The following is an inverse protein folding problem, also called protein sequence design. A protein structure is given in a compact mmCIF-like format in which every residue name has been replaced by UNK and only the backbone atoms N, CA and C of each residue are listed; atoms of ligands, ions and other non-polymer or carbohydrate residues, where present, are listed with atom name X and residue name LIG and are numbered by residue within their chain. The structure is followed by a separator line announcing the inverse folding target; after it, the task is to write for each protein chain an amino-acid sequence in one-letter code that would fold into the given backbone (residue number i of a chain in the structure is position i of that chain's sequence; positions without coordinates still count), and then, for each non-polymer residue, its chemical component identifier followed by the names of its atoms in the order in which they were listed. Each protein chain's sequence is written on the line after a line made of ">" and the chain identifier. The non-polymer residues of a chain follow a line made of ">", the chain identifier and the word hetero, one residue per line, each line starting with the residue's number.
data_IF_497701225436
#
_entry.id   IF_497701225436
#
_cell.length_a   1.000
_cell.length_b   1.000
_cell.length_c   1.000
_cell.angle_alpha   90.00
_cell.angle_beta   90.00
_cell.angle_gamma   90.00
#
_symmetry.space_group_name_H-M   'P 1'
#
loop_
_entity.id
_entity.type
_entity.pdbx_description
1 polymer ?
#
# COMPACT_ATOMS: atom_id res chain seq x y z
N UNK A 1 -53.63 15.70 -13.63
CA UNK A 1 -52.42 15.65 -12.92
C UNK A 1 -52.40 17.21 -12.54
N UNK A 2 -52.48 17.43 -10.91
CA UNK A 2 -52.17 18.74 -10.55
C UNK A 2 -50.27 19.43 -10.91
N UNK A 3 -50.18 20.41 -11.26
CA UNK A 3 -49.06 20.65 -11.69
C UNK A 3 -48.07 20.50 -10.69
N UNK A 4 -47.96 20.17 -9.29
CA UNK A 4 -46.95 20.01 -7.89
C UNK A 4 -46.90 18.42 -8.33
N UNK A 5 -47.57 17.21 -8.42
CA UNK A 5 -47.52 16.02 -8.65
C UNK A 5 -46.71 15.79 -9.69
N UNK A 6 -46.95 16.68 -11.09
CA UNK A 6 -45.77 16.40 -12.14
C UNK A 6 -44.67 17.00 -11.72
N UNK A 7 -44.52 18.04 -11.15
CA UNK A 7 -43.11 18.44 -10.27
C UNK A 7 -42.45 17.22 -9.79
N UNK A 8 -43.03 16.86 -8.76
CA UNK A 8 -42.53 15.43 -7.63
C UNK A 8 -42.25 14.62 -9.01
N UNK A 9 -43.00 13.96 -9.67
CA UNK A 9 -42.39 13.02 -10.58
C UNK A 9 -41.10 13.40 -11.38
N UNK A 10 -41.28 14.70 -11.89
CA UNK A 10 -39.95 14.67 -12.82
C UNK A 10 -38.87 14.55 -12.05
N UNK A 11 -38.83 15.27 -10.52
CA UNK A 11 -37.54 15.43 -9.33
C UNK A 11 -37.17 13.97 -9.62
N UNK A 12 -38.37 12.68 -8.97
CA UNK A 12 -38.05 11.45 -8.72
C UNK A 12 -37.61 10.54 -9.88
N UNK A 13 -38.15 10.99 -11.03
CA UNK A 13 -37.26 10.42 -12.28
C UNK A 13 -35.96 10.76 -12.64
N UNK A 14 -35.66 12.21 -12.04
CA UNK A 14 -34.02 12.67 -12.62
C UNK A 14 -33.33 12.20 -11.30
N UNK A 15 -34.00 12.32 -10.42
CA UNK A 15 -33.32 11.72 -8.72
C UNK A 15 -32.81 10.17 -9.09
N UNK A 16 -33.97 9.25 -9.17
CA UNK A 16 -33.53 8.34 -9.55
C UNK A 16 -32.70 7.59 -10.86
N UNK A 17 -32.94 8.21 -11.82
CA UNK A 17 -32.51 8.18 -12.88
C UNK A 17 -30.56 8.85 -12.35
N UNK A 18 -30.64 10.04 -12.13
CA UNK A 18 -29.25 10.40 -11.54
C UNK A 18 -28.50 8.96 -10.57
N UNK A 19 -29.32 8.73 -9.74
CA UNK A 19 -28.78 7.21 -8.95
C UNK A 19 -28.50 6.23 -9.82
N UNK A 20 -29.35 6.27 -10.71
CA UNK A 20 -28.80 4.38 -11.82
C UNK A 20 -27.45 4.74 -11.98
N UNK A 21 -27.43 6.13 -12.94
CA UNK A 21 -26.48 6.17 -13.45
C UNK A 21 -25.10 6.30 -12.58
N UNK A 22 -24.92 6.85 -11.00
CA UNK A 22 -24.06 6.67 -10.46
C UNK A 22 -23.83 5.25 -9.82
N UNK A 23 -24.48 4.54 -9.98
CA UNK A 23 -24.18 3.08 -9.56
C UNK A 23 -23.81 2.30 -10.67
N UNK A 24 -24.04 2.65 -12.16
CA UNK A 24 -23.52 2.01 -13.00
C UNK A 24 -22.40 2.73 -14.27
N UNK A 25 -21.56 3.84 -13.82
CA UNK A 25 -20.72 4.65 -14.33
C UNK A 25 -19.28 3.88 -13.52
N UNK A 26 -18.06 3.41 -14.30
CA UNK A 26 -16.52 3.39 -13.68
C UNK A 26 -16.74 4.40 -12.45
N UNK A 27 -16.00 3.47 -11.96
CA UNK A 27 -15.61 3.71 -10.03
C UNK A 27 -14.61 4.75 -10.68
N UNK A 28 -13.93 5.57 -10.53
CA UNK A 28 -13.06 6.70 -10.27
C UNK A 28 -12.67 7.18 -8.93
N UNK A 29 -11.96 6.25 -8.15
CA UNK A 29 -11.07 6.06 -6.61
C UNK A 29 -10.30 7.30 -6.17
N UNK A 30 -9.85 8.24 -7.20
CA UNK A 30 -8.50 9.48 -7.13
C UNK A 30 -8.71 10.20 -8.44
N UNK A 31 -8.30 11.44 -7.99
CA UNK A 31 -7.92 12.43 -9.55
C UNK A 31 -6.72 12.21 -10.30
N UNK A 32 -6.98 11.77 -10.93
CA UNK A 32 -5.36 11.97 -11.97
C UNK A 32 -4.91 13.30 -12.18
N UNK A 33 -3.74 13.74 -11.19
CA UNK A 33 -2.89 14.88 -11.28
C UNK A 33 -1.80 14.98 -12.49
N UNK A 34 -1.80 16.17 -12.81
CA UNK A 34 -0.52 16.00 -13.46
C UNK A 34 0.84 15.52 -13.56
N UNK A 35 1.33 15.07 -12.00
CA UNK A 35 2.37 14.51 -11.22
C UNK A 35 2.65 12.66 -11.85
N UNK A 36 1.21 12.38 -12.32
CA UNK A 36 1.38 11.04 -12.86
C UNK A 36 0.30 10.96 -14.09
N UNK A 37 -0.35 11.84 -14.57
CA UNK A 37 -1.22 11.74 -15.71
C UNK A 37 -0.80 10.87 -16.51
N UNK A 38 0.74 11.43 -17.15
CA UNK A 38 1.43 10.34 -18.26
C UNK A 38 2.56 9.48 -17.76
N UNK A 39 2.87 8.51 -18.61
CA UNK A 39 4.01 7.79 -18.29
C UNK A 39 5.33 8.82 -18.08
N UNK A 40 7.07 8.64 -17.77
CA UNK A 40 8.03 9.48 -17.53
C UNK A 40 8.54 8.94 -18.80
N UNK A 41 8.43 10.31 -20.05
CA UNK A 41 9.20 10.17 -20.96
C UNK A 41 11.07 10.39 -20.64
N UNK A 42 11.96 9.07 -21.49
CA UNK A 42 13.19 8.82 -21.74
C UNK A 42 13.32 9.15 -23.16
N UNK A 43 13.67 10.56 -22.76
CA UNK A 43 14.37 11.51 -23.84
C UNK A 43 15.92 11.25 -24.13
N UNK A 44 16.62 10.86 -23.44
CA UNK A 44 18.04 10.96 -23.76
C UNK A 44 18.66 10.01 -22.27
N UNK A 45 19.32 9.10 -22.52
CA UNK A 45 20.26 8.26 -21.35
C UNK A 45 21.84 8.89 -21.41
N UNK A 46 22.16 8.75 -20.53
CA UNK A 46 23.64 9.36 -20.01
C UNK A 46 24.31 8.45 -21.00
N UNK A 47 25.99 9.64 -21.02
CA UNK A 47 26.71 8.72 -21.87
C UNK A 47 26.74 7.65 -20.98
N UNK A 48 27.15 6.14 -21.91
CA UNK A 48 27.65 5.10 -20.67
C UNK A 48 26.56 3.91 -20.49
N UNK A 49 25.63 4.50 -20.64
CA UNK A 49 24.33 3.47 -20.09
C UNK A 49 23.87 3.40 -21.71
N UNK A 50 23.89 1.96 -21.83
CA UNK A 50 23.38 1.40 -22.62
C UNK A 50 21.72 0.96 -23.02
N UNK A 51 21.37 1.01 -21.95
CA UNK A 51 19.76 0.26 -22.11
C UNK A 51 19.38 0.96 -20.80
N UNK A 52 17.83 1.16 -20.61
CA UNK A 52 17.16 1.43 -19.67
C UNK A 52 16.92 0.14 -18.56
N UNK A 53 16.91 -0.71 -18.99
CA UNK A 53 16.92 -1.79 -17.88
C UNK A 53 18.23 -1.99 -16.79
N UNK A 54 17.41 -1.95 -15.37
CA UNK A 54 18.22 -2.34 -14.30
C UNK A 54 19.53 -3.46 -14.13
N UNK A 55 19.66 -4.68 -15.80
CA UNK A 55 20.84 -4.92 -16.09
C UNK A 55 21.73 -4.35 -16.54
N UNK A 56 21.53 -3.18 -17.06
CA UNK A 56 22.85 -2.38 -17.63
C UNK A 56 23.50 -1.41 -16.61
N UNK A 57 22.54 -1.63 -15.13
CA UNK A 57 23.11 -0.67 -13.98
C UNK A 57 23.46 -1.55 -13.41
N UNK A 58 23.44 -3.07 -13.38
CA UNK A 58 23.74 -4.38 -12.38
C UNK A 58 25.51 -4.72 -12.93
N UNK A 59 25.37 -4.29 -13.74
CA UNK A 59 26.84 -4.54 -14.04
C UNK A 59 27.79 -4.16 -13.55
N UNK A 60 27.88 -2.41 -12.84
CA UNK A 60 28.55 -1.96 -12.03
C UNK A 60 27.62 -2.19 -10.29
N UNK A 61 26.13 -1.90 -10.38
CA UNK A 61 26.02 -1.87 -8.88
C UNK A 61 24.75 -3.44 -8.33
N UNK A 62 26.11 -4.09 -8.42
CA UNK A 62 25.57 -5.91 -8.00
C UNK A 62 24.84 -5.91 -6.30
N UNK A 63 25.17 -5.26 -5.83
CA UNK A 63 24.52 -4.94 -4.47
C UNK A 63 22.99 -4.65 -4.56
N UNK A 64 22.84 -3.32 -5.34
CA UNK A 64 22.04 -2.29 -5.45
C UNK A 64 20.67 -3.13 -6.08
N UNK A 65 21.47 -3.73 -7.25
CA UNK A 65 20.01 -4.57 -8.38
C UNK A 65 19.49 -5.61 -7.50
N UNK A 66 20.50 -6.60 -6.86
CA UNK A 66 19.97 -7.67 -5.99
C UNK A 66 19.16 -7.42 -4.95
N UNK A 67 19.63 -6.21 -4.25
CA UNK A 67 18.80 -5.91 -3.71
C UNK A 67 16.77 -5.41 -3.90
N UNK A 68 17.17 -4.87 -5.13
CA UNK A 68 15.66 -4.19 -5.77
C UNK A 68 14.96 -5.64 -6.33
N UNK A 69 15.85 -6.26 -7.07
CA UNK A 69 15.18 -7.73 -7.89
C UNK A 69 14.17 -8.31 -6.67
N UNK A 70 14.45 -8.28 -5.68
CA UNK A 70 13.87 -8.96 -4.41
C UNK A 70 12.35 -8.46 -3.94
N UNK A 71 12.09 -7.18 -4.60
CA UNK A 71 10.84 -6.12 -4.06
C UNK A 71 9.33 -6.30 -5.12
N UNK A 72 8.74 -5.52 -4.46
CA UNK A 72 7.41 -5.45 -5.08
C UNK A 72 7.53 -4.30 -6.29
N UNK A 73 8.93 -3.25 -6.58
CA UNK A 73 8.68 -2.77 -7.14
C UNK A 73 9.41 -3.13 -8.51
N UNK A 74 10.56 -4.11 -8.37
CA UNK A 74 10.65 -4.79 -9.63
C UNK A 74 9.70 -5.46 -9.81
N UNK A 75 8.60 -6.43 -9.36
CA UNK A 75 7.63 -7.38 -9.39
C UNK A 75 6.02 -6.14 -9.83
N UNK A 76 6.46 -4.90 -10.10
CA UNK A 76 4.85 -4.03 -9.85
C UNK A 76 3.81 -4.33 -11.02
N UNK A 77 4.94 -4.89 -12.19
CA UNK A 77 4.03 -5.03 -13.46
C UNK A 77 3.23 -6.93 -13.30
N UNK A 78 4.90 -7.73 -12.76
CA UNK A 78 4.15 -9.12 -12.96
C UNK A 78 3.85 -9.75 -11.74
N UNK A 79 3.30 -9.23 -10.54
CA UNK A 79 2.48 -9.29 -9.69
C UNK A 79 1.15 -10.14 -10.00
N UNK A 80 0.56 -11.55 -10.40
CA UNK A 80 -0.01 -12.25 -10.32
C UNK A 80 -1.61 -11.05 -9.48
N UNK A 81 -1.55 -11.15 -8.56
CA UNK A 81 -2.67 -10.08 -8.23
C UNK A 81 -3.07 -9.10 -8.72
N UNK A 82 -1.78 -7.91 -9.07
CA UNK A 82 -2.03 -7.04 -9.68
C UNK A 82 -2.44 -6.70 -11.07
N UNK A 83 -1.81 -7.96 -12.00
CA UNK A 83 -2.78 -8.53 -13.58
C UNK A 83 -3.78 -8.86 -12.95
N UNK A 84 -4.70 -9.56 -11.88
CA UNK A 84 -5.79 -10.40 -11.76
C UNK A 84 -6.49 -8.86 -11.79
N UNK A 85 -6.62 -8.13 -10.71
CA UNK A 85 -6.86 -6.91 -10.19
C UNK A 85 -7.09 -5.55 -11.87
N UNK A 86 -6.18 -5.56 -12.14
CA UNK A 86 -6.25 -4.69 -13.26
C UNK A 86 -6.95 -5.31 -14.57
N UNK A 87 -6.73 -6.46 -14.75
CA UNK A 87 -7.80 -6.81 -15.86
C UNK A 87 -9.06 -6.80 -15.08
N UNK A 88 -9.71 -7.05 -14.25
CA UNK A 88 -10.75 -6.94 -13.97
C UNK A 88 -11.35 -5.07 -13.94
N UNK A 89 -10.39 -4.48 -13.21
CA UNK A 89 -11.08 -3.18 -13.40
C UNK A 89 -10.62 -2.63 -15.10
N UNK A 90 -11.26 -3.40 -15.89
CA UNK A 90 -10.63 -3.08 -17.55
C UNK A 90 -9.85 -2.52 -18.16
N UNK A 91 -8.41 -2.99 -17.31
CA UNK A 91 -6.90 -3.15 -17.97
C UNK A 91 -6.64 -1.15 -18.09
N UNK A 92 -7.18 -0.61 -17.27
CA UNK A 92 -7.44 0.63 -17.20
C UNK A 92 -5.71 1.34 -17.29
N UNK A 93 -5.08 2.41 -18.51
CA UNK A 93 -3.84 2.71 -18.57
C UNK A 93 -3.53 3.40 -17.38
N UNK A 94 -4.17 4.13 -16.61
CA UNK A 94 -3.67 4.99 -15.67
C UNK A 94 -3.02 3.89 -14.66
N UNK A 95 -3.37 2.72 -14.34
CA UNK A 95 -2.84 2.08 -13.54
C UNK A 95 -1.18 1.59 -13.96
N UNK A 96 -0.67 1.83 -15.09
CA UNK A 96 0.76 1.66 -15.71
C UNK A 96 1.60 2.91 -15.23
N UNK A 97 0.96 3.68 -15.02
CA UNK A 97 2.02 5.23 -14.55
C UNK A 97 2.49 4.76 -13.63
N UNK A 98 1.81 3.84 -12.64
CA UNK A 98 2.52 3.33 -10.94
C UNK A 98 3.50 2.11 -11.55
N UNK A 99 3.17 1.25 -11.91
CA UNK A 99 2.81 -0.30 -12.44
C UNK A 99 4.51 -0.35 -13.05
N UNK A 100 4.19 0.47 -14.44
CA UNK A 100 5.92 0.61 -14.98
C UNK A 100 5.56 1.34 -15.90
N UNK A 101 6.19 2.99 -14.41
CA UNK A 101 6.18 4.28 -15.24
C UNK A 101 6.81 4.85 -16.17
N UNK A 102 7.70 3.89 -17.06
CA UNK A 102 8.79 4.69 -18.02
C UNK A 102 7.49 4.56 -19.41
N UNK A 103 7.51 5.58 -20.23
CA UNK A 103 7.43 5.36 -21.42
C UNK A 103 7.20 4.22 -22.19
N UNK A 104 8.66 4.10 -22.77
CA UNK A 104 9.18 2.83 -23.11
C UNK A 104 8.58 1.41 -22.62
N UNK A 105 7.77 1.14 -21.54
CA UNK A 105 7.70 0.46 -20.94
C UNK A 105 5.99 -0.17 -21.55
N UNK A 106 5.47 1.26 -22.12
CA UNK A 106 4.13 1.24 -22.73
C UNK A 106 3.83 1.02 -23.86
N UNK A 107 2.94 -0.10 -24.44
CA UNK A 107 2.84 0.13 -25.75
C UNK A 107 1.68 0.66 -26.35
N UNK A 108 1.93 2.11 -25.47
CA UNK A 108 0.89 3.19 -25.86
C UNK A 108 1.54 4.20 -25.50
N UNK A 109 1.39 5.18 -26.47
CA UNK A 109 1.60 6.90 -25.74
C UNK A 109 0.45 7.46 -25.84
N UNK A 110 0.63 8.37 -24.70
CA UNK A 110 -0.80 8.84 -24.00
C UNK A 110 -0.09 10.24 -24.76
N UNK A 111 -1.23 10.76 -25.42
CA UNK A 111 -1.16 11.79 -26.74
C UNK A 111 -2.05 13.12 -25.75
N UNK A 112 -3.35 12.94 -25.25
CA UNK A 112 -3.76 13.60 -24.56
C UNK A 112 -4.97 12.91 -23.83
N UNK A 113 -6.03 12.93 -23.50
CA UNK A 113 -7.22 12.82 -22.82
C UNK A 113 -8.59 13.09 -23.51
N UNK A 114 -9.94 12.65 -23.65
CA UNK A 114 -11.45 12.70 -24.10
C UNK A 114 -11.92 13.78 -23.09
N UNK A 115 -11.40 13.44 -21.82
CA UNK A 115 -12.33 13.93 -20.84
C UNK A 115 -11.48 14.90 -19.84
N UNK A 116 -11.91 15.56 -18.95
CA UNK A 116 -11.42 16.54 -18.04
C UNK A 116 -10.54 15.86 -17.06
N UNK A 117 -11.01 14.86 -16.46
CA UNK A 117 -10.75 14.50 -15.44
C UNK A 117 -9.32 13.36 -15.56
N UNK A 118 -9.37 12.92 -16.78
CA UNK A 118 -8.17 12.47 -17.24
C UNK A 118 -8.34 10.97 -17.59
N UNK A 119 -9.62 10.36 -17.53
CA UNK A 119 -9.99 8.54 -17.32
C UNK A 119 -9.73 7.73 -19.07
N UNK A 120 -10.36 9.06 -19.80
CA UNK A 120 -10.15 8.67 -21.24
C UNK A 120 -8.90 8.96 -22.00
N UNK A 121 -7.58 8.38 -21.89
CA UNK A 121 -6.62 8.97 -22.68
C UNK A 121 -7.16 8.16 -23.70
N UNK A 122 -6.23 9.43 -25.12
CA UNK A 122 -5.96 9.03 -26.22
C UNK A 122 -4.64 8.34 -26.28
N UNK A 123 -4.45 7.68 -27.06
CA UNK A 123 -3.86 6.57 -27.04
C UNK A 123 -3.35 6.15 -28.63
N UNK A 124 -1.80 6.34 -28.97
CA UNK A 124 -1.28 5.83 -30.03
C UNK A 124 -0.11 4.90 -29.83
N UNK A 125 0.18 3.68 -30.92
CA UNK A 125 1.18 2.87 -30.61
C UNK A 125 2.50 3.30 -30.72
N UNK A 126 3.20 2.77 -29.25
CA UNK A 126 4.32 3.18 -29.13
C UNK A 126 5.86 2.51 -30.07
N UNK A 127 6.15 3.10 -30.59
CA UNK A 127 7.65 2.55 -31.34
C UNK A 127 8.46 1.93 -30.73
N UNK A 128 8.80 2.43 -29.42
CA UNK A 128 9.99 2.40 -28.71
C UNK A 128 9.19 1.20 -27.67
N UNK A 129 8.11 0.89 -27.57
CA UNK A 129 8.05 0.24 -26.69
C UNK A 129 8.94 -1.38 -26.62
N UNK A 130 9.20 -1.60 -25.19
CA UNK A 130 10.36 -3.06 -24.42
C UNK A 130 9.55 -3.87 -23.89
N UNK A 131 9.07 -4.56 -24.19
CA UNK A 131 8.40 -5.46 -23.73
C UNK A 131 9.73 -6.36 -22.55
N UNK A 132 10.73 -6.07 -22.54
CA UNK A 132 11.57 -7.09 -21.66
C UNK A 132 11.40 -6.14 -20.39
N UNK A 133 11.60 -4.35 -20.91
CA UNK A 133 11.71 -3.24 -19.76
C UNK A 133 10.50 -3.45 -19.04
N UNK A 134 9.05 -3.64 -19.75
CA UNK A 134 7.78 -3.50 -18.81
C UNK A 134 8.25 -4.37 -17.92
N UNK A 135 8.78 -5.61 -18.17
CA UNK A 135 8.82 -6.72 -16.97
C UNK A 135 9.64 -6.27 -15.52
N UNK A 136 10.97 -5.35 -16.09
CA UNK A 136 11.13 -4.56 -14.57
C UNK A 136 10.29 -4.07 -13.75
N UNK A 137 8.97 -3.47 -14.44
CA UNK A 137 8.19 -2.92 -13.54
C UNK A 137 8.75 -1.82 -12.71
N UNK A 138 8.73 -1.57 -11.74
CA UNK A 138 9.71 0.13 -11.38
C UNK A 138 10.88 -0.11 -11.01
N UNK A 139 11.74 0.13 -12.44
CA UNK A 139 13.28 0.07 -12.28
C UNK A 139 13.78 1.25 -12.22
N UNK A 140 15.05 1.22 -11.73
CA UNK A 140 16.20 1.82 -11.67
C UNK A 140 15.76 3.55 -12.18
N UNK A 141 16.03 3.59 -13.66
CA UNK A 141 15.47 4.80 -14.09
C UNK A 141 14.24 5.63 -13.92
N UNK A 142 12.84 4.75 -13.28
CA UNK A 142 11.99 5.89 -12.75
C UNK A 142 12.06 6.54 -11.50
N UNK A 143 13.68 6.19 -10.34
CA UNK A 143 13.35 7.21 -9.51
C UNK A 143 14.63 7.98 -10.27
N UNK A 144 15.76 7.49 -10.29
CA UNK A 144 17.34 7.84 -10.75
C UNK A 144 16.88 8.75 -11.56
N UNK A 145 16.57 8.95 -13.25
CA UNK A 145 16.87 8.99 -14.10
C UNK A 145 16.24 10.77 -14.72
N UNK A 146 16.87 11.28 -14.48
CA UNK A 146 16.44 12.69 -15.27
C UNK A 146 17.04 13.39 -15.99
N UNK A 147 16.39 14.23 -17.00
CA UNK A 147 17.13 15.11 -18.00
C UNK A 147 18.51 14.68 -18.21
N UNK A 148 18.80 12.75 -19.10
CA UNK A 148 19.96 12.47 -19.15
C UNK A 148 21.13 12.14 -17.98
N UNK A 149 20.75 12.59 -16.96
CA UNK A 149 21.50 12.36 -15.51
C UNK A 149 20.87 11.50 -14.53
N UNK A 150 21.87 10.85 -13.78
CA UNK A 150 21.42 9.74 -12.68
C UNK A 150 21.63 10.26 -11.70
N UNK A 151 20.19 10.57 -10.73
CA UNK A 151 20.25 11.36 -9.59
C UNK A 151 20.71 10.67 -8.58
N UNK A 152 21.53 11.01 -7.93
CA UNK A 152 22.34 10.22 -6.57
C UNK A 152 22.49 10.71 -4.92
N UNK A 153 22.58 10.33 -4.09
CA UNK A 153 22.69 10.64 -2.90
C UNK A 153 24.19 12.01 -3.00
N UNK A 154 24.79 11.18 -4.05
CA UNK A 154 25.97 12.08 -4.42
C UNK A 154 25.89 12.94 -5.87
N UNK A 155 26.56 14.20 -5.90
CA UNK A 155 26.62 14.30 -7.20
C UNK A 155 27.95 14.46 -8.07
N UNK A 156 29.26 14.44 -7.20
CA UNK A 156 30.67 14.90 -7.26
C UNK A 156 31.33 13.12 -7.69
N UNK A 157 31.03 11.98 -7.58
CA UNK A 157 31.45 10.78 -7.85
C UNK A 157 32.14 10.58 -8.91
N UNK A 158 33.06 9.83 -9.29
CA UNK A 158 33.94 9.51 -10.63
C UNK A 158 33.01 8.49 -10.87
N UNK A 159 32.12 8.83 -11.68
CA UNK A 159 30.96 7.63 -12.38
C UNK A 159 31.74 7.69 -14.01
N UNK A 160 30.81 6.61 -14.56
CA UNK A 160 31.03 7.00 -16.65
C UNK A 160 30.27 7.32 -17.10
N UNK A 161 29.16 8.01 -15.81
CA UNK A 161 27.86 8.16 -16.69
C UNK A 161 27.46 9.47 -16.06
N UNK A 162 26.43 10.54 -16.51
CA UNK A 162 26.56 12.00 -15.90
C UNK A 162 25.26 11.83 -14.67
N UNK A 163 25.75 12.51 -13.50
CA UNK A 163 25.34 12.63 -12.41
C UNK A 163 25.47 13.69 -11.64
N UNK A 164 23.97 13.42 -10.98
CA UNK A 164 23.58 14.79 -9.71
C UNK A 164 23.49 14.81 -8.43
N UNK A 165 23.34 15.62 -7.55
CA UNK A 165 22.78 14.93 -6.47
C UNK A 165 21.11 15.48 -6.49
N UNK A 166 20.81 14.90 -5.96
CA UNK A 166 18.94 14.28 -5.38
C UNK A 166 19.32 14.99 -4.56
N UNK A 167 18.08 16.29 -4.72
CA UNK A 167 17.63 17.25 -3.51
C UNK A 167 17.25 16.51 -2.31
N UNK A 168 15.57 16.65 -2.72
CA UNK A 168 14.62 15.46 -1.81
C UNK A 168 14.55 14.32 -1.67
N UNK A 169 14.90 13.04 -2.05
CA UNK A 169 14.65 12.08 -1.93
C UNK A 169 13.08 11.31 -1.73
N UNK A 170 12.74 11.83 -1.10
CA UNK A 170 11.20 11.28 -0.91
C UNK A 170 10.34 11.94 -1.56
N UNK A 171 10.82 12.91 -2.64
CA UNK A 171 9.88 13.18 -3.72
C UNK A 171 9.46 12.57 -4.64
N UNK A 172 10.26 11.39 -4.73
CA UNK A 172 10.24 10.42 -5.97
C UNK A 172 9.22 9.35 -6.01
N UNK A 173 8.91 9.36 -3.99
CA UNK A 173 7.39 8.14 -3.87
C UNK A 173 6.45 9.03 -4.40
N UNK A 174 6.56 9.89 -3.97
CA UNK A 174 4.98 10.94 -4.08
C UNK A 174 4.05 10.81 -5.41
N UNK A 175 4.75 10.36 -6.55
CA UNK A 175 4.36 10.37 -7.57
C UNK A 175 2.81 9.23 -7.88
N UNK A 176 4.04 8.36 -7.26
CA UNK A 176 3.03 6.70 -7.23
C UNK A 176 2.35 6.58 -5.54
N UNK A 177 2.95 6.95 -4.50
CA UNK A 177 2.37 6.70 -3.14
C UNK A 177 1.68 8.11 -2.75
N UNK A 178 0.68 8.87 -3.44
CA UNK A 178 -0.25 9.96 -3.37
C UNK A 178 -0.23 10.04 -4.56
N UNK A 179 -2.07 9.45 -4.30
CA UNK A 179 -2.98 10.05 -4.96
C UNK A 179 -3.90 10.44 -4.47
N UNK A 180 -4.29 11.96 -5.05
CA UNK A 180 -5.03 12.79 -4.38
C UNK A 180 -6.25 13.12 -4.26
N UNK A 181 -7.07 12.88 -4.17
CA UNK A 181 -8.96 13.43 -5.05
C UNK A 181 -9.81 14.48 -3.99
N UNK A 182 -9.51 15.93 -4.70
CA UNK A 182 -10.95 16.42 -4.11
C UNK A 182 -11.24 16.57 -5.55
N UNK A 183 -12.61 16.07 -5.34
CA UNK A 183 -13.96 15.71 -6.40
C UNK A 183 -15.19 16.53 -5.51
N UNK A 184 -16.11 16.77 -6.58
CA UNK A 184 -17.53 17.42 -5.62
C UNK A 184 -17.81 15.86 -4.94
N UNK A 185 -17.95 14.73 -6.02
CA UNK A 185 -18.37 13.48 -5.22
C UNK A 185 -17.50 12.34 -4.39
N UNK A 186 -16.38 13.01 -3.58
CA UNK A 186 -15.75 11.96 -3.10
C UNK A 186 -15.42 12.64 -1.78
N UNK A 187 -16.14 12.50 -0.45
CA UNK A 187 -15.97 12.70 1.12
C UNK A 187 -14.78 12.36 1.37
N UNK A 188 -13.74 12.07 1.10
CA UNK A 188 -12.54 11.94 1.90
C UNK A 188 -12.29 11.82 3.28
N UNK A 189 -11.52 11.20 4.38
CA UNK A 189 -10.87 12.41 5.37
C UNK A 189 -9.50 11.61 4.49
N UNK A 190 -9.11 11.07 4.11
CA UNK A 190 -7.93 10.69 3.73
C UNK A 190 -8.16 10.13 1.90
N UNK A 191 -7.06 10.10 1.45
CA UNK A 191 -7.06 9.64 -0.37
C UNK A 191 -6.79 8.15 -0.06
N UNK A 192 -7.80 7.48 -1.03
CA UNK A 192 -8.03 6.28 -0.76
C UNK A 192 -5.93 5.31 -0.52
N UNK A 193 -5.25 5.83 -1.18
CA UNK A 193 -3.85 5.38 -0.79
C UNK A 193 -3.25 6.81 -0.30
N UNK A 194 -3.85 6.95 1.01
CA UNK A 194 -3.66 8.37 1.61
C UNK A 194 -2.00 8.25 2.92
N UNK A 195 -1.00 7.59 2.28
CA UNK A 195 -0.27 7.20 2.89
C UNK A 195 0.72 8.74 3.87
N UNK A 196 0.84 9.57 2.50
CA UNK A 196 1.67 10.55 3.36
C UNK A 196 0.19 11.60 3.79
N UNK A 197 -0.92 11.65 3.89
CA UNK A 197 -1.89 12.28 4.65
C UNK A 197 -1.91 11.56 5.99
N UNK A 198 -1.86 10.60 6.23
CA UNK A 198 -2.32 9.46 7.09
C UNK A 198 -0.67 9.99 8.26
N UNK A 199 0.61 10.28 7.65
CA UNK A 199 1.63 10.29 8.04
C UNK A 199 1.12 11.91 8.82
N UNK A 200 1.04 13.34 7.95
CA UNK A 200 0.46 14.27 8.20
C UNK A 200 -0.21 14.23 9.35
N UNK A 201 -1.17 13.75 9.55
CA UNK A 201 -2.29 13.69 10.45
C UNK A 201 -1.98 12.84 11.86
N UNK A 202 -0.87 12.38 12.10
CA UNK A 202 -0.01 12.25 13.26
C UNK A 202 0.68 13.45 13.52
N UNK A 203 0.94 14.19 12.97
CA UNK A 203 2.00 15.52 13.11
C UNK A 203 3.11 14.93 12.99
N UNK A 204 3.42 13.95 11.76
CA UNK A 204 4.87 13.50 11.80
C UNK A 204 5.72 14.17 10.42
N UNK A 205 6.90 14.26 10.04
CA UNK A 205 7.46 14.34 8.46
C UNK A 205 7.05 13.32 8.17
N UNK A 206 7.17 13.30 6.38
CA UNK A 206 7.44 12.34 5.83
C UNK A 206 9.04 12.15 5.72
N UNK A 207 9.08 10.52 5.87
CA UNK A 207 10.53 10.13 5.75
C UNK A 207 10.53 8.92 5.52
N UNK A 208 10.02 8.79 4.02
CA UNK A 208 9.98 7.73 3.78
C UNK A 208 11.64 6.69 3.29
N UNK A 209 12.08 7.21 2.78
CA UNK A 209 13.70 6.76 2.44
C UNK A 209 14.64 6.57 3.77
N UNK A 210 14.03 7.02 4.61
CA UNK A 210 14.64 7.03 6.30
C UNK A 210 14.23 5.63 6.72
N UNK A 211 12.83 4.94 6.82
CA UNK A 211 12.38 3.79 6.95
C UNK A 211 12.56 2.78 5.81
N UNK A 212 12.28 3.10 4.55
CA UNK A 212 11.59 2.14 3.69
C UNK A 212 13.70 1.89 3.10
N UNK A 213 14.30 2.76 3.32
CA UNK A 213 15.77 2.47 2.32
C UNK A 213 16.47 2.53 3.46
N UNK A 214 16.95 1.43 4.52
CA UNK A 214 17.84 1.59 5.51
C UNK A 214 18.95 2.18 5.27
N UNK A 215 19.61 2.64 6.24
CA UNK A 215 21.22 3.06 5.97
C UNK A 215 22.12 2.22 6.02
N UNK A 216 23.38 2.14 5.02
CA UNK A 216 24.21 1.42 5.13
C UNK A 216 25.36 1.90 4.75
N UNK A 217 26.81 1.49 5.08
CA UNK A 217 28.31 1.60 4.99
C UNK A 217 28.60 0.95 3.80
N UNK A 218 28.82 0.85 2.57
CA UNK A 218 29.25 -0.03 1.65
C UNK A 218 29.37 1.00 -0.05
N UNK A 219 30.34 0.06 -0.53
CA UNK A 219 30.94 0.83 -1.65
C UNK A 219 30.00 1.23 -2.64
N UNK A 220 29.74 2.17 -4.03
CA UNK A 220 28.65 2.20 -4.55
C UNK A 220 29.00 0.99 -5.78
N UNK A 221 29.80 0.54 -5.90
CA UNK A 221 30.30 -0.53 -7.06
C UNK A 221 31.42 -1.51 -6.34
N UNK A 222 31.89 -2.74 -6.88
CA UNK A 222 32.70 -3.23 -6.23
C UNK A 222 34.63 -2.63 -6.08
N UNK A 223 35.28 -2.51 -5.50
CA UNK A 223 36.30 -1.67 -5.47
C UNK A 223 36.49 -0.34 -4.88
N UNK A 224 35.23 0.25 -5.02
CA UNK A 224 35.03 1.55 -4.60
C UNK A 224 35.06 2.32 -3.29
N UNK A 225 35.32 3.20 -2.83
CA UNK A 225 35.08 4.00 -1.45
C UNK A 225 34.02 3.85 -0.90
N UNK A 226 34.12 2.76 0.37
CA UNK A 226 32.90 2.87 1.61
C UNK A 226 32.18 4.06 1.92
N UNK A 227 30.83 4.48 1.80
CA UNK A 227 30.55 5.44 1.88
C UNK A 227 29.02 5.19 2.48
N UNK A 228 28.03 5.85 3.12
CA UNK A 228 27.03 6.72 3.20
C UNK A 228 26.03 6.07 2.41
N UNK A 229 25.53 4.75 1.89
CA UNK A 229 24.44 4.62 1.42
C UNK A 229 23.16 3.92 2.10
N UNK A 230 22.25 3.63 0.88
CA UNK A 230 20.90 2.85 1.11
C UNK A 230 20.73 1.87 0.58
N UNK A 231 20.00 1.02 0.97
CA UNK A 231 19.74 -0.40 1.03
C UNK A 231 18.38 -0.33 -0.09
N UNK A 232 17.70 -0.59 -1.17
CA UNK A 232 17.12 -0.89 -2.26
C UNK A 232 16.12 -1.85 -2.16
N UNK A 233 15.44 -2.78 -0.55
CA UNK A 233 14.79 -3.27 -0.17
C UNK A 233 12.86 -2.77 -0.15
N UNK A 234 12.81 -1.60 0.20
CA UNK A 234 11.62 -1.02 -0.03
C UNK A 234 9.95 -2.53 1.03
N UNK A 235 10.82 -2.85 2.24
CA UNK A 235 10.07 -4.17 2.84
C UNK A 235 8.54 -3.45 3.73
N UNK A 236 7.64 -3.89 3.15
CA UNK A 236 6.19 -3.42 3.73
C UNK A 236 5.65 -4.72 4.16
N UNK A 237 4.04 -4.31 3.55
CA UNK A 237 3.48 -5.55 3.70
C UNK A 237 3.34 -7.21 3.17
N UNK A 238 4.28 -7.58 1.66
CA UNK A 238 4.63 -8.35 1.49
C UNK A 238 5.68 -9.26 2.51
N UNK A 239 6.44 -8.78 3.23
CA UNK A 239 7.90 -9.14 4.54
C UNK A 239 6.63 -9.24 5.57
N UNK A 240 6.78 -10.06 6.42
CA UNK A 240 5.95 -10.61 7.76
C UNK A 240 6.77 -9.83 8.79
N UNK A 241 8.53 -9.79 8.52
CA UNK A 241 8.94 -9.24 9.46
C UNK A 241 8.56 -7.61 9.75
N UNK A 242 8.96 -7.03 8.45
CA UNK A 242 8.65 -5.45 8.46
C UNK A 242 7.69 -5.02 9.73
N UNK A 243 6.27 -5.72 9.14
CA UNK A 243 5.20 -5.88 9.63
C UNK A 243 5.21 -5.87 11.04
N UNK A 244 5.79 -7.32 11.63
CA UNK A 244 6.01 -7.59 13.19
C UNK A 244 7.07 -6.57 13.78
N UNK A 245 7.75 -5.63 12.89
CA UNK A 245 8.81 -4.49 13.63
C UNK A 245 7.65 -3.71 13.78
N UNK A 246 6.64 -3.19 12.71
CA UNK A 246 6.04 -2.30 12.93
C UNK A 246 4.60 -2.14 14.29
N UNK A 247 4.44 -3.37 14.94
CA UNK A 247 3.35 -3.77 15.75
C UNK A 247 4.26 -3.89 16.92
N UNK A 248 3.53 -3.18 18.02
CA UNK A 248 3.90 -3.58 19.87
C UNK A 248 2.99 -4.10 20.03
N UNK A 249 2.62 -5.39 21.06
CA UNK A 249 1.70 -6.02 21.50
C UNK A 249 1.77 -6.42 22.51
N UNK A 250 0.76 -5.83 23.53
CA UNK A 250 1.15 -6.01 25.04
C UNK A 250 -0.14 -7.17 25.52
N UNK A 251 -0.22 -8.86 25.85
CA UNK A 251 -1.30 -9.36 26.40
C UNK A 251 -0.66 -9.80 28.11
N UNK A 252 -2.27 -9.20 28.88
CA UNK A 252 -2.15 -9.37 30.42
C UNK A 252 -3.67 -9.96 30.80
N UNK A 253 -3.45 -10.50 32.16
CA UNK A 253 -4.36 -10.90 32.81
C UNK A 253 -4.30 -10.16 33.97
N UNK A 254 -5.94 -9.69 34.45
CA UNK A 254 -5.80 -9.76 35.96
C UNK A 254 -7.36 -9.98 36.28
N UNK A 255 -6.99 -10.89 37.48
CA UNK A 255 -8.65 -11.22 37.87
C UNK A 255 -9.39 -9.86 38.52
N UNK A 256 -10.79 -9.70 38.44
CA UNK A 256 -11.21 -8.91 38.38
C UNK A 256 -12.65 -8.98 39.86
N UNK A 257 -12.37 -10.40 40.21
CA UNK A 257 -13.11 -11.13 41.10
C UNK A 257 -12.76 -12.65 41.38
N UNK A 258 -13.16 -13.26 42.63
CA UNK A 258 -13.85 -14.43 43.21
C UNK A 258 -13.93 -15.02 41.76
N UNK A 259 -13.22 -16.28 40.77
CA UNK A 259 -13.74 -16.68 39.99
C UNK A 259 -14.13 -15.89 38.43
N UNK A 260 -13.74 -14.81 38.66
CA UNK A 260 -13.80 -14.15 37.17
C UNK A 260 -12.22 -13.32 36.85
N UNK A 261 -11.80 -12.93 35.45
CA UNK A 261 -10.71 -12.73 34.73
C UNK A 261 -11.11 -11.86 33.86
N UNK A 262 -10.05 -11.17 33.22
CA UNK A 262 -10.20 -10.46 32.23
C UNK A 262 -8.85 -10.03 31.85
N UNK A 263 -8.97 -10.78 30.14
CA UNK A 263 -7.13 -10.72 30.03
C UNK A 263 -7.64 -8.94 28.53
N UNK A 264 -6.41 -8.67 28.36
CA UNK A 264 -6.47 -7.37 28.05
C UNK A 264 -5.03 -7.27 27.26
N UNK A 265 -5.85 -7.10 25.99
CA UNK A 265 -4.46 -6.91 24.62
C UNK A 265 -4.88 -5.75 24.24
N UNK A 266 -3.52 -5.21 24.32
CA UNK A 266 -2.98 -3.44 23.62
C UNK A 266 -2.60 -3.99 22.53
N UNK A 267 -2.91 -3.08 21.21
CA UNK A 267 -1.57 -2.89 20.18
C UNK A 267 -1.32 -1.40 19.80
N UNK A 268 -0.38 -1.17 19.44
CA UNK A 268 0.51 -0.30 19.20
C UNK A 268 1.24 -0.23 17.72
N UNK A 269 1.00 0.73 17.00
CA UNK A 269 1.70 1.13 15.87
C UNK A 269 2.81 2.01 16.19
N UNK A 270 3.97 1.60 16.73
CA UNK A 270 5.47 2.14 17.06
C UNK A 270 6.40 1.85 15.62
N UNK A 271 6.21 1.76 14.67
CA UNK A 271 7.57 1.88 13.66
C UNK A 271 7.58 2.28 12.39
N UNK A 272 5.56 2.53 12.07
CA UNK A 272 5.03 3.59 11.01
C UNK A 272 4.49 4.63 11.23
N UNK A 273 4.83 5.87 11.02
CA UNK A 273 4.21 7.22 10.75
C UNK A 273 2.99 7.28 10.47
N UNK A 274 2.89 6.71 9.52
CA UNK A 274 1.61 5.97 8.58
C UNK A 274 0.98 4.99 9.51
N UNK A 275 -0.60 4.91 8.91
CA UNK A 275 -1.09 4.23 9.78
C UNK A 275 -0.68 2.26 9.61
N UNK A 276 -1.22 1.28 10.52
CA UNK A 276 -0.88 0.41 9.96
C UNK A 276 -2.84 -0.38 10.15
N UNK A 277 -2.39 -1.28 9.13
CA UNK A 277 -2.00 -0.95 7.83
C UNK A 277 -2.14 0.50 7.11
N UNK A 278 -1.22 0.58 5.93
CA UNK A 278 -1.31 1.58 4.67
C UNK A 278 -1.52 1.56 3.70
N UNK A 279 -1.69 1.94 2.46
CA UNK A 279 -1.53 1.44 1.27
C UNK A 279 -3.28 1.54 0.85
N UNK A 280 -3.15 0.69 0.20
CA UNK A 280 -4.57 0.13 -0.74
C UNK A 280 -5.78 -0.40 0.50
N UNK A 281 -7.00 0.56 0.64
CA UNK A 281 -8.05 0.04 1.58
C UNK A 281 -8.55 -1.26 2.15
N UNK A 282 -7.39 -2.47 0.93
CA UNK A 282 -8.25 -3.90 1.16
C UNK A 282 -7.13 -4.36 2.11
N UNK A 283 -6.38 -3.53 2.72
CA UNK A 283 -5.34 -4.01 4.05
C UNK A 283 -5.75 -3.84 5.07
N UNK A 284 -5.88 -4.62 6.12
CA UNK A 284 -6.84 -4.72 7.56
C UNK A 284 -5.39 -5.81 8.35
N UNK A 285 -6.06 -5.58 9.54
CA UNK A 285 -5.67 -6.24 10.95
C UNK A 285 -6.63 -7.15 10.98
N UNK A 286 -6.81 -8.43 11.94
CA UNK A 286 -7.54 -9.17 12.49
C UNK A 286 -6.97 -9.37 13.97
N UNK A 287 -7.29 -9.12 14.90
CA UNK A 287 -7.21 -9.63 16.63
C UNK A 287 -7.96 -10.53 17.08
N UNK A 288 -7.71 -11.97 17.20
CA UNK A 288 -8.61 -13.20 17.88
C UNK A 288 -7.97 -13.30 19.65
N UNK A 289 -8.97 -12.77 20.12
CA UNK A 289 -8.81 -13.11 21.81
C UNK A 289 -9.55 -14.63 21.65
N UNK A 290 -8.55 -15.40 22.92
CA UNK A 290 -9.33 -17.05 23.03
C UNK A 290 -9.58 -17.03 24.13
N UNK A 291 -9.59 -18.04 24.88
CA UNK A 291 -9.83 -18.39 26.29
C UNK A 291 -10.33 -19.97 26.15
N UNK A 292 -9.43 -20.80 26.81
CA UNK A 292 -9.41 -22.36 26.60
C UNK A 292 -9.71 -22.67 27.97
N UNK A 293 -10.59 -23.47 28.12
CA UNK A 293 -10.85 -24.38 29.73
C UNK A 293 -9.45 -25.34 29.59
N UNK A 294 -9.57 -26.32 30.72
CA UNK A 294 -7.96 -27.14 30.96
C UNK A 294 -8.10 -27.95 30.37
N UNK A 295 -9.36 -28.71 29.55
CA UNK A 295 -9.50 -29.87 28.67
C UNK A 295 -9.11 -29.25 26.73
N UNK A 296 -8.49 -28.04 26.68
CA UNK A 296 -8.74 -27.57 25.88
C UNK A 296 -9.64 -26.62 24.45
N UNK A 297 -10.35 -26.96 25.09
CA UNK A 297 -12.06 -26.36 24.50
C UNK A 297 -12.05 -25.14 24.88
N UNK A 298 -12.27 -24.32 23.11
CA UNK A 298 -12.78 -23.12 23.04
C UNK A 298 -13.79 -22.66 24.35
N UNK A 299 -13.44 -22.01 25.26
CA UNK A 299 -14.78 -21.46 26.26
C UNK A 299 -15.13 -19.92 26.01
N UNK A 300 -14.32 -19.11 25.42
CA UNK A 300 -15.08 -17.62 24.60
C UNK A 300 -13.60 -17.45 23.72
N UNK A 301 -14.37 -17.12 22.63
CA UNK A 301 -13.77 -16.10 21.70
C UNK A 301 -13.97 -14.62 20.59
N UNK A 302 -13.59 -14.01 20.93
CA UNK A 302 -13.62 -12.74 20.23
C UNK A 302 -12.82 -12.51 19.30
N UNK A 303 -13.41 -11.55 17.70
CA UNK A 303 -12.66 -10.81 16.20
C UNK A 303 -12.92 -9.71 16.88
N UNK A 304 -11.80 -8.91 16.97
CA UNK A 304 -11.93 -7.57 15.80
C UNK A 304 -10.98 -7.10 14.73
N UNK A 305 -11.65 -6.21 13.88
CA UNK A 305 -11.16 -6.25 12.33
C UNK A 305 -10.99 -4.58 12.54
N UNK A 306 -9.58 -4.28 12.45
CA UNK A 306 -8.58 -3.14 12.21
C UNK A 306 -8.92 -2.97 10.79
N UNK A 307 -9.64 -2.09 10.05
CA UNK A 307 -9.49 -1.79 8.99
C UNK A 307 -10.22 -0.23 8.47
N UNK A 308 -9.87 -0.05 7.08
CA UNK A 308 -11.03 1.50 7.05
C UNK A 308 -11.74 1.00 6.27
N UNK A 309 -12.82 1.98 6.67
CA UNK A 309 -14.57 1.39 5.47
C UNK A 309 -14.79 2.54 5.24
N UNK A 310 -14.88 2.26 3.69
CA UNK A 310 -15.18 3.14 2.34
C UNK A 310 -16.63 2.95 1.55
N UNK A 311 -17.52 3.83 1.85
CA UNK A 311 -19.08 3.70 0.56
C UNK A 311 -18.14 4.33 -0.49
N UNK A 312 -18.19 2.87 -1.35
CA UNK A 312 -17.85 3.21 -2.67
C UNK A 312 -19.36 4.25 -3.73
N UNK A 313 -20.08 3.63 -3.63
CA UNK A 313 -20.95 3.94 -4.41
C UNK A 313 -22.66 4.52 -3.20
N UNK A 314 -23.42 5.45 -3.68
CA UNK A 314 -23.34 5.97 -5.17
C UNK A 314 -22.27 7.56 -4.86
N UNK A 315 -21.65 7.56 -3.79
CA UNK A 315 -20.52 8.69 -3.55
C UNK A 315 -19.31 7.53 -2.94
N UNK A 316 -18.19 8.29 -3.05
CA UNK A 316 -17.15 7.74 -2.00
C UNK A 316 -16.91 8.70 -0.92
N UNK A 317 -17.30 7.56 0.43
CA UNK A 317 -17.41 8.42 1.85
C UNK A 317 -16.59 7.24 2.53
N UNK A 318 -15.81 8.23 3.14
CA UNK A 318 -15.24 7.58 4.54
C UNK A 318 -16.22 7.57 5.80
N UNK A 319 -16.60 6.10 6.14
CA UNK A 319 -17.11 6.17 7.14
C UNK A 319 -16.93 5.73 8.78
N UNK A 320 -15.99 5.13 8.60
CA UNK A 320 -14.93 5.19 9.76
C UNK A 320 -13.62 4.35 9.64
N UNK A 321 -12.64 4.57 10.01
CA UNK A 321 -11.46 3.69 9.99
C UNK A 321 -10.82 3.59 11.62
N UNK A 322 -10.86 2.10 11.61
CA UNK A 322 -10.25 1.32 13.34
C UNK A 322 -8.68 1.04 12.83
N UNK A 323 -7.91 1.21 11.79
CA UNK A 323 -6.78 0.91 11.64
C UNK A 323 -5.57 1.52 12.53
N UNK A 324 -4.45 1.24 13.12
CA UNK A 324 -3.54 2.02 13.92
C UNK A 324 -2.97 3.13 13.44
N UNK A 325 -2.95 4.03 14.34
CA UNK A 325 -2.35 5.19 13.75
C UNK A 325 -0.89 5.30 14.74
N UNK A 326 -0.16 5.68 14.07
CA UNK A 326 1.73 5.67 15.03
C UNK A 326 1.22 6.59 16.78
N UNK A 327 1.91 5.60 17.31
CA UNK A 327 1.64 5.73 18.45
C UNK A 327 0.53 5.81 19.58
N UNK A 328 -0.87 5.45 18.63
CA UNK A 328 -1.94 5.57 19.56
C UNK A 328 -2.53 3.98 19.56
N UNK A 329 -2.54 3.48 20.80
CA UNK A 329 -3.07 2.33 21.28
C UNK A 329 -4.15 1.94 21.06
N UNK A 330 -4.53 0.91 21.08
CA UNK A 330 -6.05 0.20 20.47
C UNK A 330 -6.16 -0.60 21.88
N UNK A 331 -6.99 -1.21 22.54
CA UNK A 331 -7.31 -1.71 23.62
C UNK A 331 -8.51 -2.90 23.41
N UNK A 332 -8.25 -4.12 23.40
CA UNK A 332 -9.23 -4.89 23.82
C UNK A 332 -9.48 -5.87 24.92
N UNK A 333 -10.68 -5.91 25.52
CA UNK A 333 -10.78 -6.98 26.73
C UNK A 333 -11.77 -8.16 26.51
N UNK A 334 -11.22 -9.05 26.91
CA UNK A 334 -12.74 -10.14 27.32
C UNK A 334 -12.28 -10.57 28.85
N UNK A 335 -13.45 -10.62 29.79
CA UNK A 335 -13.64 -11.16 30.63
C UNK A 335 -14.38 -12.39 31.02
N UNK A 336 -13.91 -13.42 31.32
CA UNK A 336 -14.40 -14.71 31.72
C UNK A 336 -14.44 -15.21 33.04
N UNK A 337 -15.03 -16.34 33.37
CA UNK A 337 -15.46 -16.97 34.46
C UNK A 337 -14.59 -18.39 34.65
N UNK A 338 -13.74 -18.70 35.97
CA UNK A 338 -12.70 -19.63 36.17
C UNK A 338 -13.79 -20.53 36.67
N UNK A 339 -14.03 -21.96 36.20
CA UNK A 339 -14.61 -23.57 36.07
C UNK A 339 -13.99 -23.88 37.37
N UNK A 340 -13.48 -23.71 38.56
CA UNK A 340 -12.70 -24.34 39.98
C UNK A 340 -11.19 -25.46 39.27
N UNK A 341 -10.43 -24.79 40.34
CA UNK A 341 -8.77 -25.15 40.17
C UNK A 341 -8.24 -25.95 39.27
N UNK A 342 -8.31 -25.80 38.07
CA UNK A 342 -7.56 -26.13 36.99
C UNK A 342 -7.36 -24.87 36.15
N UNK A 343 -5.97 -24.46 35.81
CA UNK A 343 -5.45 -23.89 34.58
C UNK A 343 -5.78 -23.56 33.44
N UNK A 344 -6.61 -22.08 33.43
CA UNK A 344 -7.05 -22.25 31.85
C UNK A 344 -5.84 -22.08 30.96
N UNK A 345 -5.95 -21.43 29.56
CA UNK A 345 -5.10 -20.84 28.68
C UNK A 345 -5.97 -19.59 27.84
N UNK A 346 -5.28 -18.73 28.13
CA UNK A 346 -5.79 -17.52 27.54
C UNK A 346 -4.85 -16.92 25.93
N UNK A 347 -5.52 -16.96 24.74
CA UNK A 347 -4.70 -16.68 23.77
C UNK A 347 -4.73 -15.39 22.95
N UNK A 348 -3.99 -14.63 22.07
CA UNK A 348 -4.01 -13.82 21.49
C UNK A 348 -3.51 -13.97 20.27
N UNK A 349 -4.01 -13.73 19.18
CA UNK A 349 -3.40 -13.61 17.80
C UNK A 349 -4.02 -12.55 16.86
N UNK A 350 -2.28 -11.79 16.53
CA UNK A 350 -2.57 -10.74 15.52
C UNK A 350 -2.57 -11.37 13.87
N UNK A 351 -3.68 -11.26 13.01
CA UNK A 351 -3.43 -11.45 11.49
C UNK A 351 -3.03 -9.77 10.53
N UNK A 352 -2.34 -9.80 9.87
CA UNK A 352 -1.85 -9.33 9.04
C UNK A 352 -2.84 -9.48 7.51
N UNK A 353 -3.65 -8.86 7.34
CA UNK A 353 -4.16 -9.36 5.90
C UNK A 353 -3.68 -8.62 4.83
N UNK A 354 -3.44 -8.80 3.34
CA UNK A 354 -2.94 -8.06 2.21
C UNK A 354 -4.30 -7.96 1.32
N UNK A 355 -5.39 -9.03 1.63
CA UNK A 355 -6.32 -8.96 0.25
C UNK A 355 -8.07 -9.44 1.29
N UNK A 356 -8.51 -9.07 1.41
CA UNK A 356 -9.97 -9.76 1.88
C UNK A 356 -10.64 -10.71 1.22
N UNK A 357 -10.77 -11.66 1.58
CA UNK A 357 -11.44 -12.95 0.84
C UNK A 357 -12.75 -12.85 -0.25
N UNK A 358 -13.60 -12.01 0.04
CA UNK A 358 -14.62 -11.02 -0.70
C UNK A 358 -13.81 -10.71 -1.87
N UNK A 359 -13.37 -9.95 -2.18
CA UNK A 359 -12.37 -9.50 -2.94
C UNK A 359 -11.72 -10.25 -3.61
N UNK A 360 -11.18 -11.03 -2.86
CA UNK A 360 -10.76 -12.47 -3.88
C UNK A 360 -10.88 -13.34 -4.32
N UNK A 361 -12.19 -13.60 -3.88
CA UNK A 361 -13.10 -14.12 -4.56
C UNK A 361 -13.80 -13.34 -5.95
N UNK A 362 -14.30 -12.26 -5.82
CA UNK A 362 -14.78 -11.11 -6.65
C UNK A 362 -14.05 -11.38 -7.80
N UNK A 363 -13.35 -11.28 -7.85
CA UNK A 363 -12.01 -10.53 -9.12
C UNK A 363 -11.32 -11.75 -9.17
N UNK A 364 -11.91 -13.27 -8.70
CA UNK A 364 -11.23 -15.02 -8.72
C UNK A 364 -9.96 -15.08 -9.41
N UNK A 365 -9.41 -14.19 -7.97
CA UNK A 365 -7.89 -14.12 -7.78
C UNK A 365 -7.35 -16.05 -6.93
N UNK A 366 -6.67 -16.42 -7.68
CA UNK A 366 -6.05 -17.68 -7.42
C UNK A 366 -4.87 -17.14 -7.18
N UNK A 367 -4.31 -17.37 -5.48
CA UNK A 367 -3.08 -16.70 -5.10
C UNK A 367 -2.52 -18.51 -4.74
N UNK A 368 -1.22 -18.24 -4.75
CA UNK A 368 -0.39 -19.41 -4.79
C UNK A 368 -0.08 -19.33 -3.17
N UNK A 369 0.77 -17.65 -2.92
CA UNK A 369 1.02 -16.98 -1.64
C UNK A 369 -0.25 -16.85 -0.62
N UNK A 370 0.07 -16.82 0.57
CA UNK A 370 -1.06 -16.33 1.41
C UNK A 370 -1.40 -14.83 1.40
N UNK A 371 -2.68 -15.01 1.75
CA UNK A 371 -3.70 -13.55 1.46
C UNK A 371 -3.42 -13.06 2.88
N UNK A 372 -3.01 -13.59 3.72
CA UNK A 372 -2.81 -13.38 4.99
C UNK A 372 -2.13 -14.01 5.89
N UNK A 373 -0.68 -13.51 7.00
CA UNK A 373 -0.13 -13.95 8.32
C UNK A 373 -0.27 -13.72 9.28
N UNK A 374 0.79 -14.32 10.27
CA UNK A 374 0.43 -13.94 11.76
C UNK A 374 1.60 -13.33 12.26
N UNK A 375 1.28 -11.89 12.29
CA UNK A 375 2.03 -11.11 13.18
C UNK A 375 2.35 -10.78 14.87
N UNK A 376 1.25 -11.95 15.77
CA UNK A 376 1.87 -11.70 16.66
C UNK A 376 0.87 -13.30 17.17
N UNK A 377 1.22 -13.52 18.13
CA UNK A 377 0.97 -14.81 18.75
C UNK A 377 1.74 -15.03 20.41
N UNK A 378 0.55 -15.22 21.19
CA UNK A 378 1.07 -14.84 22.55
C UNK A 378 0.18 -15.67 23.08
N UNK A 379 0.47 -17.00 24.45
CA UNK A 379 -1.04 -17.06 25.18
C UNK A 379 0.20 -17.29 26.58
N UNK A 380 -1.14 -16.31 27.41
CA UNK A 380 -1.04 -17.01 29.03
C UNK A 380 -1.81 -18.26 29.79
N UNK A 381 -1.17 -18.44 31.14
CA UNK A 381 -1.52 -19.29 32.06
C UNK A 381 -2.30 -18.69 32.82
N UNK A 382 -3.27 -18.98 33.08
CA UNK A 382 -4.22 -18.32 34.10
C UNK A 382 -4.25 -19.26 35.27
N UNK A 383 -3.42 -19.14 36.49
CA UNK A 383 -3.70 -19.68 37.28
C UNK A 383 -4.81 -19.73 38.17
N UNK A 384 -5.28 -20.64 38.81
CA UNK A 384 -6.81 -20.14 39.32
C UNK A 384 -6.56 -20.37 41.07
#
# INVERSE_FOLDING_TARGET
>A
MRRKTIVIIVVVIAFTAFLAWRFLRPMNIFTVSEAFERPIAVKQLPLSVTSQSAKACARCHVEIYNEWNTTMHSRAWTDPYFQTDWKFDDSRQICKNCHIPLEDQQEHLVTGFRDQDKWEPILEPNPRFDADLQHEGVTCNVCHLREGRILGPYGDTRAPHAITKMGDPNQVCLRCHVVQGKRWDTFFRMPPCGTVTEIESVGEKINCVQCHMPAVQRPLVAGGQIRAARQHLWRGGHDPEMVKRALKTEFTEKSIDTGRHRVTATLTNVGATHFLPTGTPDRYLTVTLRVFDPDGKVLKAQEHTLKRTVMWRPFIVDLWDTRLPYQQPRTYTMDFATGGGKDMLAEIIVRYHLLNEARRKRIKYENKEPISYEVYRESISIKQ
#
